data_IF_930620362314
#
_entry.id   IF_930620362314
#
_cell.length_a   1.000
_cell.length_b   1.000
_cell.length_c   1.000
_cell.angle_alpha   90.00
_cell.angle_beta   90.00
_cell.angle_gamma   90.00
#
_symmetry.space_group_name_H-M   'P 1'
#
loop_
_entity.id
_entity.type
_entity.pdbx_description
1 polymer ?
#
# COMPACT_ATOMS: atom_id res chain seq x y z
N UNK A 1 -10.90 17.71 -11.69
CA UNK A 1 -10.69 16.81 -10.98
C UNK A 1 -9.92 15.56 -11.49
N UNK A 2 -8.94 15.61 -11.39
CA UNK A 2 -8.38 13.72 -11.52
C UNK A 2 -8.85 13.15 -11.73
N UNK A 3 -9.26 11.88 -12.90
CA UNK A 3 -9.87 10.90 -12.36
C UNK A 3 -9.78 10.20 -11.64
N UNK A 4 -10.24 9.44 -10.38
CA UNK A 4 -9.50 8.09 -9.83
C UNK A 4 -9.46 6.79 -10.34
N UNK A 5 -8.24 6.49 -10.89
CA UNK A 5 -8.28 5.15 -11.61
C UNK A 5 -8.34 3.85 -10.01
N UNK A 6 -9.12 2.74 -10.59
CA UNK A 6 -9.16 1.67 -9.62
C UNK A 6 -7.71 1.14 -9.64
N UNK A 7 -7.54 0.83 -8.30
CA UNK A 7 -6.19 -0.02 -8.31
C UNK A 7 -6.35 -1.22 -8.68
N UNK A 8 -6.95 -1.62 -9.15
CA UNK A 8 -6.92 -2.98 -10.23
C UNK A 8 -6.96 -2.66 -11.75
N UNK A 9 -7.03 -2.08 -12.50
CA UNK A 9 -6.60 -1.11 -13.31
C UNK A 9 -5.26 -1.20 -13.80
N UNK A 10 -4.77 -0.26 -12.70
CA UNK A 10 -3.11 -0.28 -12.02
C UNK A 10 -2.61 -1.17 -12.24
N UNK A 11 -3.00 -2.20 -11.72
CA UNK A 11 -2.54 -3.81 -11.28
C UNK A 11 -2.06 -4.01 -12.43
N UNK A 12 -3.77 -4.78 -13.42
CA UNK A 12 -3.00 -4.88 -14.49
C UNK A 12 -2.42 -4.52 -15.49
N UNK A 13 -2.58 -3.39 -15.66
CA UNK A 13 -1.46 -2.47 -16.66
C UNK A 13 -0.10 -2.79 -16.16
N UNK A 14 0.64 -3.11 -15.38
CA UNK A 14 2.11 -3.06 -15.01
C UNK A 14 2.25 -4.65 -14.68
N UNK A 15 1.59 -5.39 -14.51
CA UNK A 15 1.29 -6.81 -13.97
C UNK A 15 2.15 -7.20 -12.70
N UNK A 16 2.07 -8.41 -11.81
CA UNK A 16 1.80 -8.39 -10.85
C UNK A 16 3.79 -8.45 -10.73
N UNK A 17 4.34 -8.90 -11.28
CA UNK A 17 5.82 -9.43 -11.59
C UNK A 17 6.53 -7.89 -11.63
N UNK A 18 6.25 -6.91 -12.50
CA UNK A 18 6.95 -5.86 -12.67
C UNK A 18 6.31 -4.85 -11.23
N UNK A 19 5.05 -4.92 -10.47
CA UNK A 19 4.94 -4.15 -8.98
C UNK A 19 5.57 -4.86 -8.21
N UNK A 20 6.11 -6.07 -7.70
CA UNK A 20 6.96 -7.37 -6.59
C UNK A 20 7.74 -5.99 -7.09
N UNK A 21 8.75 -5.63 -8.09
CA UNK A 21 9.99 -5.24 -8.70
C UNK A 21 10.10 -3.42 -8.40
N UNK A 22 8.87 -2.71 -8.41
CA UNK A 22 8.56 -1.05 -8.55
C UNK A 22 8.19 -0.64 -7.19
N UNK A 23 7.55 -1.71 -6.40
CA UNK A 23 6.85 -1.43 -5.43
C UNK A 23 7.79 -2.08 -3.94
N UNK A 24 8.61 -2.86 -4.06
CA UNK A 24 9.08 -3.75 -3.32
C UNK A 24 8.45 -4.46 -1.99
N UNK A 25 7.09 -4.56 -2.61
CA UNK A 25 5.83 -5.62 -1.65
C UNK A 25 5.42 -6.91 -2.31
N UNK A 26 5.48 -7.61 -1.20
CA UNK A 26 4.87 -8.98 -1.35
C UNK A 26 3.64 -8.36 -1.87
N UNK A 27 3.83 -10.07 -3.09
CA UNK A 27 2.03 -9.89 -3.99
C UNK A 27 0.82 -10.22 -3.28
N UNK A 28 1.27 -11.08 -2.83
CA UNK A 28 0.15 -11.68 -1.66
C UNK A 28 -0.32 -10.06 -0.27
N UNK A 29 0.32 -9.46 -0.18
CA UNK A 29 0.32 -8.04 0.34
C UNK A 29 -0.39 -7.03 -0.59
N UNK A 30 -0.36 -6.94 -1.93
CA UNK A 30 -0.61 -6.46 -2.74
C UNK A 30 -1.99 -7.03 -3.11
N UNK A 31 -1.84 -8.13 -3.25
CA UNK A 31 -3.43 -9.03 -3.57
C UNK A 31 -4.58 -8.91 -2.43
N UNK A 32 -3.98 -9.02 -1.23
CA UNK A 32 -4.82 -8.35 -0.04
C UNK A 32 -5.48 -6.92 -0.24
N UNK A 33 -4.68 -6.15 -0.28
CA UNK A 33 -5.24 -4.89 -0.67
C UNK A 33 -6.19 -4.68 -1.64
N UNK A 34 -5.79 -5.48 -2.46
CA UNK A 34 -6.45 -5.27 -4.21
C UNK A 34 -8.57 -5.46 -3.42
N UNK A 35 -8.74 -6.54 -2.65
CA UNK A 35 -9.21 -7.14 -2.59
C UNK A 35 -9.94 -6.81 -1.11
N UNK A 36 -9.55 -6.12 -0.58
CA UNK A 36 -10.16 -5.13 0.77
C UNK A 36 -9.84 -5.87 2.13
N UNK A 37 -8.82 -6.94 1.62
CA UNK A 37 -8.64 -8.00 3.21
C UNK A 37 -7.79 -7.40 4.05
N UNK A 38 -7.34 -6.01 3.16
CA UNK A 38 -6.01 -5.23 4.06
C UNK A 38 -6.18 -3.84 3.94
N UNK A 39 -5.78 -3.01 4.96
CA UNK A 39 -5.33 -1.71 4.74
C UNK A 39 -3.98 -1.29 4.69
N UNK A 40 -3.65 -0.92 3.20
CA UNK A 40 -1.91 -0.25 3.48
C UNK A 40 -1.83 0.92 4.26
N UNK A 41 -0.78 1.12 4.74
CA UNK A 41 -0.24 2.51 5.69
C UNK A 41 0.47 3.51 4.45
N UNK A 42 0.29 4.48 5.00
CA UNK A 42 0.45 5.62 3.87
C UNK A 42 1.78 5.82 3.33
N UNK A 43 2.44 4.87 3.94
CA UNK A 43 3.86 4.73 3.17
C UNK A 43 4.17 3.84 1.98
N UNK A 44 3.45 2.52 2.46
CA UNK A 44 2.94 1.28 1.29
C UNK A 44 1.73 1.92 0.31
N UNK A 45 1.38 2.63 0.59
CA UNK A 45 0.65 2.91 -0.24
C UNK A 45 0.88 4.06 -1.09
N UNK A 46 1.99 4.90 -1.13
CA UNK A 46 3.52 5.93 -1.21
C UNK A 46 3.72 4.92 -2.02
N UNK A 47 4.41 4.01 -1.70
CA UNK A 47 5.40 3.00 -2.51
C UNK A 47 4.74 2.41 -3.94
N UNK A 48 3.22 2.36 -3.12
CA UNK A 48 2.46 1.37 -4.80
C UNK A 48 2.43 2.47 -5.59
N UNK A 49 1.92 3.79 -5.12
CA UNK A 49 1.35 4.62 -5.83
C UNK A 49 2.73 5.13 -6.97
N UNK A 50 4.11 5.34 -6.63
CA UNK A 50 4.88 5.31 -7.09
C UNK A 50 5.27 4.71 -7.78
N UNK A 51 5.58 3.31 -7.55
CA UNK A 51 5.69 2.08 -8.09
C UNK A 51 4.78 1.83 -9.53
N UNK A 52 2.91 2.34 -9.22
CA UNK A 52 2.40 2.04 -10.18
C UNK A 52 2.37 3.83 -11.15
N UNK A 53 3.00 4.21 -11.09
CA UNK A 53 3.64 6.09 -11.81
C UNK A 53 2.08 6.57 -11.79
N UNK A 54 1.49 6.68 -10.32
CA UNK A 54 0.30 7.09 -9.67
C UNK A 54 0.16 8.18 -8.85
N UNK A 55 -0.31 9.23 -8.65
CA UNK A 55 -0.33 9.93 -7.71
C UNK A 55 -1.42 8.94 -6.39
N UNK A 56 -0.78 8.93 -5.10
CA UNK A 56 -1.80 8.50 -4.29
C UNK A 56 -3.07 8.85 -3.78
N UNK A 57 -2.97 10.02 -4.02
CA UNK A 57 -5.08 10.59 -3.80
C UNK A 57 -5.27 10.10 -5.47
N UNK A 58 -4.80 9.95 -6.66
CA UNK A 58 -5.28 9.21 -7.78
C UNK A 58 -5.29 8.15 -7.80
N UNK A 59 -5.63 7.26 -6.96
CA UNK A 59 -5.38 5.99 -7.02
C UNK A 59 -6.87 5.71 -5.94
N UNK A 60 -7.63 4.83 -6.57
CA UNK A 60 -9.20 4.10 -5.96
C UNK A 60 -8.68 3.36 -4.82
N UNK A 61 -8.23 3.35 -3.66
CA UNK A 61 -8.38 2.55 -2.79
C UNK A 61 -9.35 1.88 -2.30
N UNK A 62 -9.65 0.59 -2.23
CA UNK A 62 -10.52 -0.47 -1.69
C UNK A 62 -11.52 0.16 -0.26
N UNK A 63 -10.27 0.13 0.64
CA UNK A 63 -10.80 0.60 1.83
C UNK A 63 -9.97 1.46 2.64
N UNK A 64 -9.32 2.62 1.53
CA UNK A 64 -8.33 3.48 2.20
C UNK A 64 -6.60 3.16 2.14
N UNK A 65 -6.36 3.71 3.03
CA UNK A 65 -4.79 3.82 3.54
C UNK A 65 -4.95 4.58 5.01
N UNK A 66 -4.31 3.88 6.09
CA UNK A 66 -3.54 4.27 7.41
C UNK A 66 -2.94 5.42 7.05
N UNK A 67 -3.19 6.45 8.46
CA UNK A 67 -1.89 7.35 8.43
C UNK A 67 -0.63 6.33 8.95
N UNK A 68 0.72 7.55 8.41
CA UNK A 68 1.64 6.25 8.70
C UNK A 68 1.85 6.24 10.50
N UNK A 69 1.17 7.03 11.04
CA UNK A 69 1.05 7.36 12.94
C UNK A 69 0.13 6.34 13.37
N UNK A 70 -0.08 5.21 12.81
CA UNK A 70 -0.71 3.96 13.74
C UNK A 70 0.24 2.98 14.25
N UNK A 71 -0.10 2.68 15.33
CA UNK A 71 1.08 2.45 16.36
C UNK A 71 0.99 0.71 16.76
N UNK A 72 1.39 0.21 15.57
CA UNK A 72 1.39 -0.71 15.18
C UNK A 72 2.70 -1.65 15.65
N UNK A 73 3.85 -0.61 15.14
CA UNK A 73 4.94 -1.37 16.21
C UNK A 73 5.68 -0.78 16.48
N UNK A 74 5.10 0.15 17.77
CA UNK A 74 6.28 0.39 19.07
C UNK A 74 5.79 -0.95 20.27
N UNK A 75 5.87 -2.16 20.28
CA UNK A 75 6.12 -3.20 20.75
C UNK A 75 7.26 -2.96 21.64
N UNK A 76 7.93 -1.96 21.78
CA UNK A 76 8.79 -1.65 22.61
C UNK A 76 9.55 -2.61 22.96
N UNK A 77 10.81 -2.96 23.05
CA UNK A 77 12.04 -3.76 23.27
C UNK A 77 12.71 -2.31 23.90
N UNK A 78 12.47 -2.75 25.24
CA UNK A 78 12.82 -1.82 26.13
C UNK A 78 12.22 -2.53 27.35
N UNK A 79 13.07 -3.23 27.68
CA UNK A 79 13.96 -3.38 29.42
C UNK A 79 13.14 -3.27 30.25
N UNK A 80 12.23 -4.16 31.16
CA UNK A 80 11.86 -3.42 32.26
C UNK A 80 12.93 -4.01 33.27
N UNK A 81 13.82 -2.83 33.46
CA UNK A 81 14.96 -3.46 34.56
C UNK A 81 14.13 -2.43 35.49
N UNK A 82 13.46 -2.77 36.96
CA UNK A 82 13.43 -2.44 37.72
C UNK A 82 13.10 -3.71 39.15
#
# INVERSE_FOLDING_TARGET
MPARKPLDELVEEFGPAELRRRTELDLRTIRKIRRGETVPYRDTAERMATGLQADLDGIEWPEGYLPIDHPSTIRGRKEAKA
#
